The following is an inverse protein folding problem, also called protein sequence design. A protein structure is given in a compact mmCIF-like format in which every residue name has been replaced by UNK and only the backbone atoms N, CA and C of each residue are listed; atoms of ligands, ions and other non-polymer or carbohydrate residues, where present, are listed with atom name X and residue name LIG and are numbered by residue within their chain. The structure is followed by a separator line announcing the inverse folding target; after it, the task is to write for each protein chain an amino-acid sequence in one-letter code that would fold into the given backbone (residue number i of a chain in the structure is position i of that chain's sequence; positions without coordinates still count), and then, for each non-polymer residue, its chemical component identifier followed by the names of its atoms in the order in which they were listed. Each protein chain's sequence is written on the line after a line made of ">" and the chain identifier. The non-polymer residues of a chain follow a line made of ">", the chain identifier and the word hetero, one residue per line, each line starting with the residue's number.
data_IF_391820259030
#
_entry.id   IF_391820259030
#
_cell.length_a   1.000
_cell.length_b   1.000
_cell.length_c   1.000
_cell.angle_alpha   90.00
_cell.angle_beta   90.00
_cell.angle_gamma   90.00
#
_symmetry.space_group_name_H-M   'P 1'
#
loop_
_entity.id
_entity.type
_entity.pdbx_description
1 polymer ?
#
# COMPACT_ATOMS: atom_id res chain seq x y z
N UNK A 1 15.34 -13.36 -5.52
CA UNK A 1 15.40 -11.95 -4.22
C UNK A 1 13.66 -11.50 -3.86
N UNK A 2 13.88 -12.05 -2.64
CA UNK A 2 12.66 -10.95 -1.46
C UNK A 2 13.05 -9.38 -1.85
N UNK A 3 11.66 -9.08 -2.45
CA UNK A 3 11.61 -7.40 -2.69
C UNK A 3 10.54 -7.14 -1.31
N UNK A 4 9.98 -8.10 -0.56
CA UNK A 4 9.11 -7.66 0.26
C UNK A 4 9.40 -7.22 1.98
N UNK A 5 9.11 -6.15 2.13
CA UNK A 5 9.44 -5.66 3.85
C UNK A 5 8.15 -5.85 4.67
N UNK A 6 8.58 -6.07 5.64
CA UNK A 6 7.55 -6.25 6.57
C UNK A 6 7.97 -4.87 7.88
N UNK A 7 6.75 -4.79 8.09
CA UNK A 7 6.55 -3.00 8.64
C UNK A 7 5.93 -3.60 9.78
N UNK A 8 5.54 -4.85 10.40
CA UNK A 8 5.15 -5.55 11.86
C UNK A 8 4.00 -5.44 11.66
N UNK A 9 3.14 -6.61 12.40
CA UNK A 9 2.06 -6.35 12.52
C UNK A 9 1.10 -6.89 11.63
N UNK A 10 1.89 -7.63 10.81
CA UNK A 10 1.30 -8.00 9.15
C UNK A 10 0.98 -7.27 8.36
N UNK A 11 1.67 -6.41 7.85
CA UNK A 11 1.82 -4.85 7.36
C UNK A 11 2.80 -5.86 6.06
N UNK A 12 2.89 -5.45 4.94
CA UNK A 12 3.77 -5.86 4.43
C UNK A 12 3.82 -4.92 2.96
N UNK A 13 5.21 -4.31 2.32
CA UNK A 13 5.68 -3.63 1.32
C UNK A 13 6.30 -4.22 -0.07
N UNK A 14 5.84 -4.52 -0.95
CA UNK A 14 6.40 -4.92 -1.93
C UNK A 14 6.82 -4.35 -3.60
N UNK A 15 8.08 -4.35 -3.74
CA UNK A 15 8.56 -3.31 -4.90
C UNK A 15 8.66 -2.15 -4.86
N UNK A 16 9.26 -1.57 -3.68
CA UNK A 16 9.70 -0.84 -3.24
C UNK A 16 10.87 -0.30 -3.09
N UNK A 17 11.81 -1.33 -3.12
CA UNK A 17 13.51 -1.32 -3.09
C UNK A 17 13.98 -0.10 -4.02
N UNK A 18 13.52 0.61 -5.15
CA UNK A 18 14.05 1.28 -5.67
C UNK A 18 13.49 2.57 -5.11
N UNK A 19 13.07 2.54 -4.41
CA UNK A 19 12.87 4.15 -3.27
C UNK A 19 13.53 4.76 -2.68
N UNK A 20 13.90 5.96 -2.72
CA UNK A 20 14.86 6.45 -2.02
C UNK A 20 14.64 6.39 -0.63
N UNK A 21 15.38 6.56 0.46
CA UNK A 21 14.96 6.33 1.73
C UNK A 21 14.50 7.31 2.61
N UNK A 22 14.75 8.64 2.22
CA UNK A 22 13.49 9.47 2.57
C UNK A 22 12.12 9.23 2.04
N UNK A 23 11.97 8.87 1.21
CA UNK A 23 10.74 8.65 0.47
C UNK A 23 9.90 7.25 1.39
N UNK A 24 10.69 6.59 1.28
CA UNK A 24 10.42 5.45 2.55
C UNK A 24 10.24 6.04 3.79
N UNK A 25 11.03 6.67 4.65
CA UNK A 25 10.31 6.96 5.81
C UNK A 25 9.11 7.65 5.99
N UNK A 26 8.76 8.21 4.82
CA UNK A 26 7.12 9.29 4.26
C UNK A 26 5.74 7.57 4.28
N UNK A 27 6.59 6.89 3.41
CA UNK A 27 5.80 5.89 3.13
C UNK A 27 5.26 4.62 4.72
N UNK A 28 6.07 4.75 4.91
CA UNK A 28 6.04 3.51 6.27
C UNK A 28 5.14 4.18 7.10
N UNK A 29 4.74 5.57 7.22
CA UNK A 29 4.22 6.39 8.36
C UNK A 29 2.86 6.29 7.45
N UNK A 30 2.59 6.18 6.65
CA UNK A 30 1.43 6.33 5.76
C UNK A 30 0.95 5.07 5.78
N UNK A 31 1.58 4.00 5.32
CA UNK A 31 0.94 2.61 5.30
C UNK A 31 0.61 1.91 7.03
N UNK A 32 1.75 2.66 8.09
CA UNK A 32 1.56 2.72 9.37
C UNK A 32 0.20 3.10 9.92
N UNK A 33 0.00 3.99 9.65
CA UNK A 33 -1.20 5.00 10.10
C UNK A 33 -2.45 4.18 9.49
N UNK A 34 -2.29 3.84 8.18
CA UNK A 34 -3.78 2.95 7.80
C UNK A 34 -3.31 1.98 8.36
N UNK A 35 -2.98 0.97 8.15
CA UNK A 35 -2.54 -0.18 9.02
C UNK A 35 -3.46 -0.28 10.56
N UNK A 36 -2.83 0.92 10.95
CA UNK A 36 -3.56 0.86 12.88
C UNK A 36 -4.96 1.01 12.49
N UNK A 37 -5.62 1.74 11.67
CA UNK A 37 -6.57 2.75 11.44
C UNK A 37 -7.46 0.95 10.91
N UNK A 38 -7.22 0.53 9.99
CA UNK A 38 -7.88 -0.78 9.47
C UNK A 38 -7.69 -1.64 10.21
N UNK A 39 -6.94 -2.10 10.96
CA UNK A 39 -6.85 -2.74 12.03
C UNK A 39 -8.09 -2.53 13.30
N UNK A 40 -8.35 -1.57 13.42
CA UNK A 40 -9.46 -0.71 14.52
C UNK A 40 -10.54 -1.02 13.89
N UNK A 41 -10.81 -0.70 12.73
CA UNK A 41 -12.56 -0.93 11.82
C UNK A 41 -12.63 -2.76 11.62
N UNK A 42 -11.80 -2.86 11.62
CA UNK A 42 -12.06 -4.46 10.57
C UNK A 42 -11.89 -5.94 12.45
N UNK A 43 -13.32 -6.77 11.43
CA UNK A 43 -13.94 -7.67 12.46
C UNK A 43 -12.42 -8.83 12.69
N UNK A 44 -11.67 -8.72 12.04
CA UNK A 44 -10.19 -9.54 12.32
C UNK A 44 -9.68 -9.53 11.17
N UNK A 45 -8.37 -8.17 11.77
CA UNK A 45 -7.44 -7.97 10.90
C UNK A 45 -6.49 -9.30 10.71
N UNK A 46 -6.07 -9.37 9.43
CA UNK A 46 -5.28 -10.61 9.21
C UNK A 46 -3.80 -10.12 8.86
N UNK A 47 -4.06 -9.65 7.68
CA UNK A 47 -2.81 -8.92 6.90
C UNK A 47 -3.24 -7.77 5.75
N UNK A 48 -2.41 -6.71 5.71
CA UNK A 48 -2.36 -5.64 4.82
C UNK A 48 -1.15 -6.00 3.90
N UNK A 49 -1.32 -5.81 2.65
CA UNK A 49 0.18 -5.48 1.66
C UNK A 49 -0.34 -4.35 0.59
N UNK A 50 0.55 -3.93 0.48
CA UNK A 50 0.80 -2.88 -0.53
C UNK A 50 1.89 -3.00 -1.61
N UNK A 51 1.50 -3.49 -2.80
CA UNK A 51 2.67 -3.74 -3.92
C UNK A 51 2.72 -2.35 -4.56
N UNK A 52 3.83 -2.22 -5.48
CA UNK A 52 3.90 -1.59 -6.05
C UNK A 52 4.55 -1.57 -7.51
N UNK A 53 4.04 -1.24 -7.94
CA UNK A 53 4.51 -2.01 -9.97
C UNK A 53 4.80 -0.73 -10.83
N UNK A 54 5.99 -0.30 -11.21
CA UNK A 54 6.27 0.73 -12.37
C UNK A 54 5.75 0.86 -13.16
N UNK A 55 4.84 1.78 -13.62
CA UNK A 55 4.40 1.55 -15.23
C UNK A 55 4.84 2.37 -15.93
N UNK A 56 5.42 1.50 -17.20
CA UNK A 56 6.56 1.44 -18.03
C UNK A 56 6.03 2.52 -19.04
N UNK A 57 6.44 3.91 -18.76
CA UNK A 57 5.84 4.79 -19.92
C UNK A 57 7.19 5.28 -20.85
N UNK A 58 6.80 5.46 -21.76
CA UNK A 58 8.26 5.90 -23.08
C UNK A 58 8.48 7.46 -22.93
N UNK A 59 7.62 7.84 -22.21
CA UNK A 59 7.49 9.32 -22.75
C UNK A 59 8.19 9.72 -20.77
N UNK A 60 7.99 11.20 -20.63
CA UNK A 60 8.84 11.51 -19.56
C UNK A 60 8.09 11.57 -17.79
N UNK A 61 6.45 11.57 -18.79
CA UNK A 61 5.84 11.13 -17.28
C UNK A 61 5.93 9.98 -16.43
N UNK A 62 5.82 9.80 -15.34
CA UNK A 62 6.30 8.26 -14.45
C UNK A 62 5.15 8.08 -13.82
N UNK A 63 4.90 7.21 -13.36
CA UNK A 63 3.33 7.01 -13.01
C UNK A 63 3.64 5.54 -12.07
N UNK A 64 2.70 5.81 -10.76
CA UNK A 64 3.33 4.69 -9.85
C UNK A 64 2.16 3.91 -10.33
N UNK A 65 1.87 2.49 -9.50
CA UNK A 65 0.74 1.99 -10.01
C UNK A 65 0.58 1.16 -8.59
N UNK A 66 0.25 0.99 -7.97
CA UNK A 66 -0.46 0.75 -6.56
C UNK A 66 -1.38 0.04 -6.13
N UNK A 67 -1.04 -1.28 -5.75
CA UNK A 67 -2.07 -2.27 -5.62
C UNK A 67 -1.87 -2.67 -4.05
N UNK A 68 -3.42 -2.24 -3.16
CA UNK A 68 -3.40 -2.94 -2.13
C UNK A 68 -4.35 -3.95 -1.65
N UNK A 69 -4.23 -4.95 -0.71
CA UNK A 69 -4.76 -5.72 -0.56
C UNK A 69 -4.81 -5.74 1.16
N UNK A 70 -6.25 -6.57 1.54
CA UNK A 70 -6.72 -6.29 3.14
C UNK A 70 -7.35 -7.73 3.18
N UNK A 71 -6.71 -8.54 4.13
CA UNK A 71 -7.53 -9.55 4.41
C UNK A 71 -7.95 -9.24 6.00
N UNK A 72 -9.35 -9.41 5.86
CA UNK A 72 -10.20 -9.49 7.13
C UNK A 72 -11.12 -10.70 7.26
N UNK A 73 -11.01 -11.20 8.32
CA UNK A 73 -11.99 -12.43 8.65
C UNK A 73 -12.12 -13.41 7.58
N UNK A 74 -11.01 -13.62 6.45
CA UNK A 74 -10.90 -14.29 5.55
C UNK A 74 -11.24 -13.90 4.33
N UNK A 75 -11.49 -11.96 4.29
CA UNK A 75 -12.16 -11.56 2.98
C UNK A 75 -11.19 -10.94 2.57
N UNK A 76 -11.04 -10.81 1.58
CA UNK A 76 -10.16 -9.90 0.74
C UNK A 76 -11.08 -9.29 0.00
N UNK A 77 -9.96 -7.91 0.29
CA UNK A 77 -10.23 -6.45 0.19
C UNK A 77 -9.04 -5.75 -0.66
N UNK A 78 -9.42 -5.16 -2.33
CA UNK A 78 -8.03 -5.00 -3.15
C UNK A 78 -8.55 -3.70 -3.17
N UNK A 79 -7.50 -2.65 -3.79
CA UNK A 79 -7.67 -1.41 -4.81
C UNK A 79 -6.58 -2.01 -5.65
N UNK A 80 -6.79 -0.51 -6.53
CA UNK A 80 -5.60 -0.41 -7.51
C UNK A 80 -5.93 1.09 -8.32
N UNK A 81 -4.75 1.54 -7.86
CA UNK A 81 -4.59 3.26 -8.14
C UNK A 81 -3.45 3.60 -9.09
N UNK A 82 -3.49 4.43 -10.27
CA UNK A 82 -2.91 4.85 -10.82
C UNK A 82 -2.08 6.33 -10.65
N UNK A 83 -1.39 6.52 -10.45
CA UNK A 83 -1.01 8.08 -10.11
C UNK A 83 0.43 8.83 -10.16
N UNK A 84 0.88 9.75 -10.41
CA UNK A 84 1.84 10.52 -10.82
C UNK A 84 2.85 10.70 -9.35
N UNK A 85 2.47 10.79 -8.25
CA UNK A 85 2.55 10.97 -7.03
C UNK A 85 2.61 10.12 -6.58
N UNK A 86 3.83 9.33 -5.77
CA UNK A 86 3.50 8.22 -5.06
C UNK A 86 3.11 8.04 -3.97
N UNK A 87 3.18 9.39 -3.04
CA UNK A 87 2.57 8.97 -2.02
C UNK A 87 0.64 8.93 -1.79
N UNK A 88 0.57 9.90 -2.83
CA UNK A 88 -0.77 10.22 -3.64
C UNK A 88 -1.33 9.17 -3.64
N UNK A 89 -0.39 7.96 -4.62
CA UNK A 89 -1.56 6.63 -5.06
C UNK A 89 -1.55 5.84 -3.43
N UNK A 90 -0.42 5.86 -3.07
CA UNK A 90 -0.59 5.21 -1.42
C UNK A 90 -1.64 5.43 -0.71
N UNK A 91 -1.60 6.50 -0.45
CA UNK A 91 -3.23 6.73 0.41
C UNK A 91 -4.00 6.69 -0.55
N UNK A 92 -4.34 6.47 -1.78
CA UNK A 92 -5.81 6.75 -2.66
C UNK A 92 -5.91 5.16 -2.70
N UNK A 93 -4.98 4.37 -2.84
CA UNK A 93 -5.20 2.97 -2.44
C UNK A 93 -5.69 2.60 -1.63
N UNK A 94 -5.30 2.97 -0.04
CA UNK A 94 -5.55 2.48 1.19
C UNK A 94 -6.91 3.25 2.06
N UNK A 95 -7.14 4.41 1.29
CA UNK A 95 -8.53 5.20 1.95
C UNK A 95 -9.49 4.26 0.66
N UNK A 96 -9.52 3.69 -0.41
CA UNK A 96 -10.40 3.02 -0.91
C UNK A 96 -10.87 1.79 -0.45
N UNK A 97 -9.60 0.78 0.35
CA UNK A 97 -10.16 0.35 1.36
C UNK A 97 -10.97 0.07 2.45
N UNK A 98 -10.04 1.34 3.06
CA UNK A 98 -10.87 1.92 4.22
C UNK A 98 -12.12 2.03 4.11
N UNK A 99 -12.56 2.94 2.68
CA UNK A 99 -13.73 3.15 3.09
C UNK A 99 -15.06 1.91 2.29
N UNK A 100 -14.10 0.77 1.56
CA UNK A 100 -14.60 -0.14 1.48
C UNK A 100 -15.26 -1.51 2.64
N UNK A 101 -14.78 -1.03 3.94
CA UNK A 101 -15.29 -2.01 4.80
C UNK A 101 -15.69 -1.01 6.31
N UNK A 102 -15.90 0.40 5.79
CA UNK A 102 -15.86 1.22 6.88
C UNK A 102 -17.14 1.22 7.47
#
# INVERSE_FOLDING_TARGET
>A
MDESMQLGGNIELSGFRDIDSASMVVLKKIVGNYGRRLSDISDKFESLKVTMKPVHETEKSEKYEIHAQLINAGKSVVSEVVERNLFVAVDNALKKIENEIS
#
